data_IF_744959312208
#
_entry.id   IF_744959312208
#
_cell.length_a   1.000
_cell.length_b   1.000
_cell.length_c   1.000
_cell.angle_alpha   90.00
_cell.angle_beta   90.00
_cell.angle_gamma   90.00
#
_symmetry.space_group_name_H-M   'P 1'
#
loop_
_entity.id
_entity.type
_entity.pdbx_description
1 polymer ?
#
# COMPACT_ATOMS: atom_id res chain seq x y z
N UNK A 1 21.79 -0.74 30.26
CA UNK A 1 22.80 1.06 30.77
C UNK A 1 21.25 1.81 31.88
N UNK A 2 22.36 2.78 32.55
CA UNK A 2 21.27 3.42 33.41
C UNK A 2 20.85 4.49 32.57
N UNK A 3 20.50 5.00 32.90
CA UNK A 3 19.37 6.40 32.42
C UNK A 3 20.33 7.77 31.97
N UNK A 4 21.26 8.06 32.95
CA UNK A 4 22.31 8.49 32.57
C UNK A 4 23.54 8.37 31.49
N UNK A 5 23.27 6.89 31.27
CA UNK A 5 24.45 6.13 29.67
C UNK A 5 23.79 6.38 28.72
N UNK A 6 22.42 6.59 28.73
CA UNK A 6 21.42 6.58 27.82
C UNK A 6 21.35 7.66 26.65
N UNK A 7 21.32 8.85 27.98
CA UNK A 7 21.23 10.41 27.77
C UNK A 7 22.70 9.99 27.05
N UNK A 8 23.82 9.98 27.58
CA UNK A 8 25.05 10.28 27.08
C UNK A 8 25.40 10.00 25.78
N UNK A 9 24.55 8.65 25.96
CA UNK A 9 25.15 7.71 24.48
C UNK A 9 24.29 8.46 23.30
N UNK A 10 23.26 9.13 23.58
CA UNK A 10 21.86 9.88 22.47
C UNK A 10 22.34 11.24 22.57
N UNK A 11 23.35 11.84 23.85
CA UNK A 11 23.72 13.23 23.44
C UNK A 11 21.96 14.12 23.45
N UNK A 12 21.43 13.11 24.66
CA UNK A 12 20.35 14.04 24.90
C UNK A 12 20.29 14.83 26.40
N UNK A 13 19.25 15.11 26.75
CA UNK A 13 19.28 16.06 28.15
C UNK A 13 17.75 15.65 28.56
N UNK A 14 18.08 15.75 30.40
CA UNK A 14 16.74 15.61 31.12
C UNK A 14 15.47 16.37 30.41
N UNK A 15 16.22 17.50 29.95
CA UNK A 15 15.03 18.37 29.43
C UNK A 15 14.58 18.73 28.46
N UNK A 16 14.99 17.76 27.51
CA UNK A 16 14.91 17.32 26.09
C UNK A 16 15.89 17.77 25.44
N UNK A 17 15.98 17.99 23.86
CA UNK A 17 16.41 17.96 22.83
C UNK A 17 15.97 19.86 22.59
N UNK A 18 17.26 20.36 21.95
CA UNK A 18 17.12 21.76 21.57
C UNK A 18 16.11 21.87 20.07
N UNK A 19 15.78 22.56 19.26
CA UNK A 19 15.14 22.56 18.26
C UNK A 19 15.88 22.34 17.09
N UNK A 20 17.26 22.66 17.20
CA UNK A 20 18.16 22.82 16.15
C UNK A 20 18.77 21.42 16.19
N UNK A 21 19.20 20.48 17.15
CA UNK A 21 19.37 19.74 17.47
C UNK A 21 18.22 18.47 16.47
N UNK A 22 16.98 18.56 16.70
CA UNK A 22 15.62 18.53 16.25
C UNK A 22 15.96 18.36 14.98
N UNK A 23 15.87 19.75 14.19
CA UNK A 23 15.91 19.97 13.26
C UNK A 23 17.54 19.02 12.27
N UNK A 24 18.52 19.10 12.71
CA UNK A 24 19.76 18.26 12.48
C UNK A 24 19.08 16.77 12.33
N UNK A 25 18.84 16.20 13.38
CA UNK A 25 18.24 14.67 13.44
C UNK A 25 17.31 14.28 12.48
N UNK A 26 16.20 15.11 12.71
CA UNK A 26 15.36 14.67 11.19
C UNK A 26 16.27 14.82 9.93
N UNK A 27 17.36 15.79 9.66
CA UNK A 27 18.00 15.37 8.06
C UNK A 27 18.57 14.50 8.38
N UNK A 28 19.49 14.20 9.34
CA UNK A 28 19.70 12.88 9.18
C UNK A 28 19.32 11.27 8.83
N UNK A 29 18.07 11.28 10.11
CA UNK A 29 17.49 9.88 10.09
C UNK A 29 16.34 9.75 9.75
N UNK A 30 15.54 10.83 8.78
CA UNK A 30 14.29 11.19 8.07
C UNK A 30 13.07 11.54 9.22
N UNK A 31 11.99 11.74 8.78
CA UNK A 31 10.54 11.11 9.84
C UNK A 31 10.88 9.80 10.28
N UNK A 32 9.88 9.84 11.25
CA UNK A 32 9.75 8.83 12.02
C UNK A 32 8.21 7.84 11.39
N UNK A 33 8.56 7.71 9.71
CA UNK A 33 7.24 6.92 9.51
C UNK A 33 7.98 5.91 8.60
N UNK A 34 6.70 4.70 8.82
CA UNK A 34 7.21 3.32 7.87
C UNK A 34 7.30 3.88 6.35
N UNK A 35 8.56 3.14 5.80
CA UNK A 35 8.18 3.52 4.16
C UNK A 35 6.99 2.92 3.54
N UNK A 36 6.19 3.58 2.84
CA UNK A 36 5.06 3.07 2.31
C UNK A 36 5.61 2.05 1.17
N UNK A 37 5.25 0.75 0.96
CA UNK A 37 4.97 0.33 0.16
C UNK A 37 4.65 0.72 -1.18
N UNK A 38 5.28 0.57 -2.27
CA UNK A 38 5.11 0.74 -3.23
C UNK A 38 3.37 0.41 -4.17
N UNK A 39 2.71 1.35 -4.19
CA UNK A 39 1.41 1.36 -4.73
C UNK A 39 1.36 -0.05 -6.08
N UNK A 40 0.85 -1.22 -5.89
CA UNK A 40 0.90 -2.07 -6.99
C UNK A 40 0.88 -0.94 -7.91
N UNK A 41 0.99 -1.39 -9.18
CA UNK A 41 1.42 -0.63 -10.79
C UNK A 41 -0.39 -1.10 -11.06
N UNK A 42 -0.78 -0.22 -11.89
CA UNK A 42 -2.03 -0.80 -12.92
C UNK A 42 -1.62 -1.84 -13.83
N UNK A 43 -0.43 -1.93 -14.43
CA UNK A 43 0.20 -3.22 -14.71
C UNK A 43 0.15 -4.32 -14.13
N UNK A 44 0.87 -4.21 -13.13
CA UNK A 44 1.24 -5.36 -12.07
C UNK A 44 -0.43 -6.25 -11.70
N UNK A 45 -1.55 -4.84 -11.17
CA UNK A 45 -2.56 -5.47 -10.95
C UNK A 45 -3.74 -6.39 -12.26
N UNK A 46 -2.83 -5.76 -13.01
CA UNK A 46 -3.74 -6.41 -15.02
C UNK A 46 -3.18 -7.32 -14.47
N UNK A 47 -1.71 -7.87 -14.65
CA UNK A 47 -1.00 -8.99 -14.87
C UNK A 47 -1.55 -10.07 -14.00
N UNK A 48 -1.60 -9.75 -12.48
CA UNK A 48 -2.12 -10.94 -11.26
C UNK A 48 -3.71 -10.98 -11.88
N UNK A 49 -4.74 -10.18 -12.29
CA UNK A 49 -5.84 -11.04 -13.12
C UNK A 49 -5.70 -12.43 -13.96
N UNK A 50 -4.15 -12.57 -14.67
CA UNK A 50 -4.37 -13.68 -15.17
C UNK A 50 -4.07 -14.78 -14.57
N UNK A 51 -3.77 -14.63 -13.65
CA UNK A 51 -3.44 -16.19 -12.31
C UNK A 51 -4.72 -16.12 -11.44
N UNK A 52 -5.52 -15.66 -11.70
CA UNK A 52 -7.18 -15.52 -11.36
C UNK A 52 -7.80 -16.28 -12.01
N UNK A 53 -8.14 -17.79 -10.99
CA UNK A 53 -8.76 -18.59 -11.40
C UNK A 53 -9.68 -18.95 -12.24
N UNK A 54 -11.03 -17.41 -11.93
CA UNK A 54 -11.79 -17.14 -12.27
C UNK A 54 -11.43 -16.52 -14.05
N UNK A 55 -10.88 -15.72 -13.95
CA UNK A 55 -10.29 -15.29 -15.49
C UNK A 55 -9.69 -16.49 -16.43
N UNK A 56 -9.02 -17.26 -16.22
CA UNK A 56 -8.24 -18.30 -16.44
C UNK A 56 -9.68 -19.27 -16.74
N UNK A 57 -11.28 -19.83 -16.38
CA UNK A 57 -11.98 -20.69 -16.65
C UNK A 57 -12.52 -19.61 -17.70
N UNK A 58 -12.79 -18.04 -17.94
CA UNK A 58 -13.47 -17.17 -19.00
C UNK A 58 -12.51 -17.59 -19.93
N UNK A 59 -11.22 -17.34 -20.18
CA UNK A 59 -10.41 -17.54 -20.90
C UNK A 59 -10.48 -18.80 -21.82
N UNK A 60 -10.86 -19.88 -21.04
CA UNK A 60 -10.85 -21.12 -21.49
C UNK A 60 -12.31 -21.14 -22.66
N UNK A 61 -13.01 -20.97 -21.62
CA UNK A 61 -14.70 -20.65 -22.45
C UNK A 61 -14.66 -19.87 -23.16
N UNK A 62 -13.98 -18.18 -23.27
CA UNK A 62 -13.78 -17.90 -24.83
C UNK A 62 -12.82 -18.98 -26.05
N UNK A 63 -11.89 -19.41 -25.61
CA UNK A 63 -11.50 -20.12 -26.15
C UNK A 63 -12.26 -20.83 -27.69
N UNK A 64 -12.80 -22.12 -26.59
CA UNK A 64 -14.11 -22.81 -26.89
C UNK A 64 -15.46 -22.70 -27.53
N UNK A 65 -15.38 -21.06 -27.08
CA UNK A 65 -16.80 -20.52 -28.13
C UNK A 65 -15.93 -19.96 -29.48
N UNK A 66 -14.96 -19.31 -29.51
CA UNK A 66 -14.43 -19.30 -30.83
C UNK A 66 -13.88 -20.43 -31.53
N UNK A 67 -14.02 -21.26 -30.78
CA UNK A 67 -13.44 -22.45 -31.85
C UNK A 67 -14.92 -23.11 -32.28
N UNK A 68 -15.60 -23.36 -31.70
CA UNK A 68 -17.18 -23.63 -31.92
C UNK A 68 -17.51 -22.12 -32.96
N UNK A 69 -17.08 -21.57 -33.37
CA UNK A 69 -17.28 -20.41 -33.90
C UNK A 69 -18.53 -19.14 -33.83
N UNK A 70 -18.88 -18.91 -32.41
CA UNK A 70 -20.12 -18.61 -31.65
C UNK A 70 -19.59 -17.66 -31.20
N UNK A 71 -19.31 -16.18 -32.02
CA UNK A 71 -18.64 -15.21 -31.99
C UNK A 71 -19.09 -14.13 -31.33
N UNK A 72 -20.56 -13.78 -30.76
CA UNK A 72 -21.50 -13.50 -30.04
C UNK A 72 -21.41 -14.42 -28.58
N UNK A 73 -21.39 -14.99 -28.39
CA UNK A 73 -20.99 -15.57 -26.85
C UNK A 73 -19.23 -15.06 -26.44
N UNK A 74 -18.19 -15.65 -27.62
CA UNK A 74 -16.77 -15.23 -26.94
C UNK A 74 -16.82 -13.33 -26.65
N UNK A 75 -17.81 -12.63 -27.25
CA UNK A 75 -17.91 -11.33 -27.06
C UNK A 75 -18.50 -10.86 -25.84
N UNK A 76 -19.75 -11.19 -25.51
CA UNK A 76 -19.95 -11.36 -24.06
C UNK A 76 -19.16 -11.99 -22.82
N UNK A 77 -18.15 -12.96 -23.35
CA UNK A 77 -17.65 -13.24 -22.21
C UNK A 77 -16.48 -12.13 -22.02
N UNK A 78 -16.07 -11.69 -23.09
CA UNK A 78 -15.03 -10.76 -22.95
C UNK A 78 -15.42 -9.32 -22.09
N UNK A 79 -16.52 -8.76 -22.51
CA UNK A 79 -17.65 -7.74 -21.67
C UNK A 79 -17.26 -8.17 -20.47
N UNK A 80 -18.00 -9.56 -19.98
CA UNK A 80 -17.68 -9.66 -18.27
C UNK A 80 -16.70 -9.18 -18.27
N UNK A 81 -15.21 -10.09 -18.52
CA UNK A 81 -13.89 -10.09 -17.98
C UNK A 81 -13.32 -8.45 -17.97
N UNK A 82 -13.97 -7.52 -18.37
CA UNK A 82 -13.62 -6.33 -18.80
C UNK A 82 -14.16 -5.94 -17.26
N UNK A 83 -15.61 -6.19 -17.55
CA UNK A 83 -16.10 -5.52 -16.33
C UNK A 83 -16.18 -5.89 -14.87
N UNK A 84 -15.41 -7.34 -15.12
CA UNK A 84 -14.41 -7.98 -13.43
C UNK A 84 -13.48 -6.81 -13.19
N UNK A 85 -12.75 -6.96 -14.26
CA UNK A 85 -11.27 -6.06 -13.91
C UNK A 85 -11.51 -4.95 -13.72
N UNK A 86 -12.33 -4.10 -13.89
CA UNK A 86 -12.75 -2.87 -13.88
C UNK A 86 -13.39 -3.00 -12.60
N UNK A 87 -14.31 -3.58 -12.09
CA UNK A 87 -14.53 -3.93 -10.50
C UNK A 87 -13.47 -4.43 -9.41
N UNK A 88 -12.96 -5.21 -9.69
CA UNK A 88 -12.10 -5.55 -8.74
C UNK A 88 -11.09 -4.68 -9.25
N UNK A 89 -10.52 -3.55 -9.79
CA UNK A 89 -9.26 -2.33 -9.19
C UNK A 89 -10.37 -1.67 -8.52
N UNK A 90 -11.30 -1.58 -8.93
CA UNK A 90 -12.15 -0.12 -7.93
C UNK A 90 -12.45 -0.82 -6.40
N UNK A 91 -12.90 -1.98 -6.24
CA UNK A 91 -12.39 -2.76 -4.86
C UNK A 91 -10.85 -2.98 -4.39
N UNK A 92 -10.03 -3.53 -4.95
CA UNK A 92 -9.02 -3.13 -4.55
C UNK A 92 -8.43 -1.80 -3.90
N UNK A 93 -9.11 -0.66 -5.09
CA UNK A 93 -8.05 0.44 -4.92
C UNK A 93 -8.85 1.00 -3.41
N UNK A 94 -10.45 0.80 -3.24
CA UNK A 94 -11.02 1.02 -2.11
C UNK A 94 -10.62 0.72 -0.55
N UNK A 95 -10.22 -1.17 -0.91
CA UNK A 95 -9.50 -1.88 0.30
C UNK A 95 -8.29 -0.68 0.65
N UNK A 96 -7.55 -0.72 -0.28
CA UNK A 96 -5.93 -0.23 0.02
C UNK A 96 -6.62 1.38 0.82
N UNK A 97 -7.44 2.53 0.27
CA UNK A 97 -8.04 4.12 1.04
C UNK A 97 -8.25 3.80 2.24
N UNK A 98 -9.41 2.48 2.49
CA UNK A 98 -9.57 1.92 3.91
C UNK A 98 -8.61 1.59 4.66
N UNK A 99 -7.70 1.28 4.21
CA UNK A 99 -6.34 0.58 5.09
C UNK A 99 -5.69 2.12 5.58
N UNK A 100 -5.53 2.75 4.64
CA UNK A 100 -5.04 3.80 4.93
C UNK A 100 -5.32 4.89 5.87
N UNK A 101 -6.42 4.81 6.05
CA UNK A 101 -7.79 5.80 6.53
C UNK A 101 -7.74 5.21 8.13
N UNK A 102 -7.64 3.68 7.91
CA UNK A 102 -7.34 3.06 9.07
C UNK A 102 -5.59 3.57 10.03
N UNK A 103 -4.88 3.25 9.48
CA UNK A 103 -3.74 3.84 9.99
C UNK A 103 -3.44 5.19 9.84
N UNK A 104 -3.70 6.29 9.14
CA UNK A 104 -3.97 8.04 9.70
C UNK A 104 -4.63 7.69 11.10
N UNK A 105 -5.86 7.06 11.46
CA UNK A 105 -6.44 6.68 12.79
C UNK A 105 -5.98 6.42 13.96
N UNK A 106 -4.62 5.21 13.76
CA UNK A 106 -4.52 4.98 14.59
C UNK A 106 -2.69 5.09 14.80
N UNK A 107 -2.46 6.68 13.66
CA UNK A 107 -1.07 6.97 14.09
C UNK A 107 -0.35 7.30 15.37
N UNK A 108 0.19 6.88 15.73
CA UNK A 108 0.22 6.92 17.20
C UNK A 108 1.27 8.17 17.51
N UNK A 109 0.76 9.05 17.96
CA UNK A 109 1.01 10.16 18.57
C UNK A 109 2.28 10.32 19.33
N UNK A 110 3.42 10.68 19.55
CA UNK A 110 4.10 10.75 20.43
C UNK A 110 4.63 12.39 21.47
N UNK A 111 4.18 12.04 22.32
CA UNK A 111 4.36 13.12 23.66
C UNK A 111 5.92 13.34 23.63
N UNK A 112 6.88 14.63 23.95
CA UNK A 112 7.84 14.83 23.57
C UNK A 112 8.27 15.97 24.40
N UNK A 113 9.79 16.06 25.40
CA UNK A 113 10.02 17.03 25.93
C UNK A 113 10.91 17.87 24.63
N UNK A 114 10.78 18.68 24.52
CA UNK A 114 11.84 19.94 23.88
C UNK A 114 12.24 21.27 24.31
N UNK A 115 13.39 21.97 24.32
CA UNK A 115 13.39 23.02 24.94
C UNK A 115 13.16 23.58 26.15
N UNK A 116 12.95 22.28 26.85
CA UNK A 116 12.37 22.42 28.34
C UNK A 116 11.63 21.88 28.66
#
# INVERSE_FOLDING_TARGET
MEVDEVLQALRAEKEGLSTEEVQKRLKEYGPNELKKEKRKSAVRLFLEQFKDILIIILLIATALSMAIGEVYDAIVIIAIVIACAVLGFFEEYRAEKALEALKKMTAPTATVLRNG
#
